data_IF_344280585295
#
_entry.id   IF_344280585295
#
_cell.length_a   1.000
_cell.length_b   1.000
_cell.length_c   1.000
_cell.angle_alpha   90.00
_cell.angle_beta   90.00
_cell.angle_gamma   90.00
#
_symmetry.space_group_name_H-M   'P 1'
#
loop_
_entity.id
_entity.type
_entity.pdbx_description
1 polymer ?
#
# COMPACT_ATOMS: atom_id res chain seq x y z
N UNK A 1 -31.40 -23.06 8.36
CA UNK A 1 -30.14 -22.66 8.93
C UNK A 1 -29.34 -21.17 8.45
N UNK A 2 -29.00 -20.25 8.34
CA UNK A 2 -29.20 -18.64 8.43
C UNK A 2 -28.80 -17.86 6.91
N UNK A 3 -29.09 -17.24 6.77
CA UNK A 3 -28.75 -16.52 5.48
C UNK A 3 -27.83 -15.68 5.98
N UNK A 4 -27.91 -15.24 7.09
CA UNK A 4 -27.01 -14.34 8.45
C UNK A 4 -25.32 -14.89 8.40
N UNK A 5 -25.24 -16.40 8.00
CA UNK A 5 -24.23 -16.84 8.51
C UNK A 5 -23.14 -16.54 7.01
N UNK A 6 -23.54 -16.86 5.76
CA UNK A 6 -22.74 -16.47 4.84
C UNK A 6 -22.65 -14.79 4.60
N UNK A 7 -23.63 -14.58 4.59
CA UNK A 7 -23.42 -12.76 4.25
C UNK A 7 -22.51 -12.96 5.69
N UNK A 8 -22.13 -12.91 6.93
CA UNK A 8 -21.39 -12.99 7.94
C UNK A 8 -19.58 -12.97 7.40
N UNK A 9 -19.64 -14.16 6.61
CA UNK A 9 -18.44 -14.94 5.85
C UNK A 9 -17.70 -14.20 5.24
N UNK A 10 -18.91 -13.64 3.94
CA UNK A 10 -18.53 -12.55 3.24
C UNK A 10 -17.92 -11.14 3.68
N UNK A 11 -18.67 -10.71 4.18
CA UNK A 11 -18.12 -9.35 5.13
C UNK A 11 -17.02 -9.49 5.61
N UNK A 12 -16.48 -10.84 6.63
CA UNK A 12 -15.11 -11.08 6.94
C UNK A 12 -14.25 -11.31 5.62
N UNK A 13 -14.24 -11.84 4.19
CA UNK A 13 -13.68 -11.96 3.34
C UNK A 13 -13.46 -10.18 2.52
N UNK A 14 -14.88 -9.67 2.71
CA UNK A 14 -14.57 -8.57 2.30
C UNK A 14 -13.35 -7.24 3.29
N UNK A 15 -14.24 -7.50 4.75
CA UNK A 15 -12.98 -7.09 4.95
C UNK A 15 -11.06 -7.44 5.20
N UNK A 16 -11.30 -8.60 5.16
CA UNK A 16 -9.78 -9.01 4.71
C UNK A 16 -8.68 -8.41 3.45
N UNK A 17 -9.76 -7.71 2.54
CA UNK A 17 -9.07 -7.18 1.51
C UNK A 17 -8.24 -5.84 1.62
N UNK A 18 -8.56 -5.32 3.27
CA UNK A 18 -7.55 -4.31 3.66
C UNK A 18 -6.76 -4.83 4.40
N UNK A 19 -6.58 -6.00 5.26
CA UNK A 19 -6.12 -6.89 6.04
C UNK A 19 -5.03 -7.60 5.44
N UNK A 20 -3.58 -8.03 6.36
CA UNK A 20 -2.18 -8.92 6.49
C UNK A 20 -2.99 -10.29 6.99
N UNK A 21 -4.29 -10.85 6.68
CA UNK A 21 -4.69 -12.26 7.23
C UNK A 21 -3.92 -13.14 6.32
N UNK A 22 -3.38 -14.46 6.73
CA UNK A 22 -2.44 -14.91 6.60
C UNK A 22 -3.64 -15.69 4.79
N UNK A 23 -2.78 -16.22 3.93
CA UNK A 23 -3.44 -17.07 3.18
C UNK A 23 -4.53 -17.91 3.23
N UNK A 24 -4.01 -18.81 4.66
CA UNK A 24 -4.48 -19.98 5.18
C UNK A 24 -5.50 -20.06 5.82
N UNK A 25 -5.67 -18.73 6.19
CA UNK A 25 -6.85 -18.44 7.28
C UNK A 25 -7.86 -17.95 6.26
N UNK A 26 -7.61 -16.48 5.41
CA UNK A 26 -8.36 -16.53 3.93
C UNK A 26 -8.79 -18.01 3.30
N UNK A 27 -8.62 -18.99 2.93
CA UNK A 27 -8.65 -20.56 2.75
C UNK A 27 -9.81 -20.83 3.69
N UNK A 28 -9.49 -20.60 5.03
CA UNK A 28 -10.23 -21.52 6.09
C UNK A 28 -11.49 -20.60 5.53
N UNK A 29 -12.04 -19.46 5.87
CA UNK A 29 -13.24 -18.50 5.28
C UNK A 29 -14.15 -18.82 4.00
N UNK A 30 -13.01 -19.27 2.84
CA UNK A 30 -13.55 -19.73 1.84
C UNK A 30 -14.23 -20.56 1.88
N UNK A 31 -13.59 -21.74 2.59
CA UNK A 31 -14.05 -23.12 2.63
C UNK A 31 -15.55 -23.09 3.34
N UNK A 32 -15.71 -22.45 4.63
CA UNK A 32 -16.59 -22.27 5.46
C UNK A 32 -17.48 -21.37 4.78
N UNK A 33 -17.58 -20.27 3.73
CA UNK A 33 -18.07 -19.88 2.97
C UNK A 33 -18.72 -20.92 2.10
N UNK A 34 -18.05 -21.80 1.57
CA UNK A 34 -18.50 -22.38 0.38
C UNK A 34 -19.77 -23.13 1.20
N UNK A 35 -19.12 -24.07 2.10
CA UNK A 35 -20.26 -24.99 3.08
C UNK A 35 -21.24 -24.40 3.09
N UNK A 36 -21.60 -22.94 4.01
CA UNK A 36 -22.68 -22.24 4.42
C UNK A 36 -23.88 -22.34 3.55
N UNK A 37 -22.76 -22.02 1.95
CA UNK A 37 -23.66 -22.10 0.76
C UNK A 37 -24.40 -23.12 0.20
N UNK A 38 -23.62 -24.29 0.97
CA UNK A 38 -24.39 -25.18 0.02
C UNK A 38 -23.37 -25.40 -1.56
N UNK A 39 -22.74 -24.85 -2.29
CA UNK A 39 -21.71 -24.49 -2.73
C UNK A 39 -20.22 -25.66 -2.97
N UNK A 40 -20.67 -27.11 -3.70
CA UNK A 40 -19.62 -27.70 -3.72
C UNK A 40 -18.25 -27.13 -4.84
N UNK A 41 -17.28 -27.00 -4.30
CA UNK A 41 -16.20 -26.81 -4.80
C UNK A 41 -15.86 -27.77 -5.69
N UNK A 42 -15.28 -27.73 -6.97
CA UNK A 42 -14.83 -28.79 -7.77
C UNK A 42 -13.34 -29.64 -7.03
N UNK A 43 -13.66 -30.86 -7.61
CA UNK A 43 -12.26 -31.71 -6.58
C UNK A 43 -10.73 -31.18 -6.68
N UNK A 44 -10.32 -30.28 -7.80
CA UNK A 44 -9.06 -30.03 -7.79
C UNK A 44 -8.99 -28.21 -6.87
N UNK A 45 -10.58 -27.71 -6.35
CA UNK A 45 -10.59 -26.38 -5.39
C UNK A 45 -10.49 -27.17 -4.58
N UNK A 46 -11.25 -27.81 -4.14
CA UNK A 46 -11.34 -28.71 -2.50
C UNK A 46 -9.63 -28.99 -2.11
N UNK A 47 -9.02 -30.27 -3.07
CA UNK A 47 -7.64 -30.41 -2.77
C UNK A 47 -7.07 -29.26 -2.46
N UNK A 48 -7.40 -28.06 -3.57
CA UNK A 48 -6.09 -26.95 -3.31
C UNK A 48 -6.73 -25.97 -1.96
N UNK A 49 -7.69 -26.09 -1.34
CA UNK A 49 -8.14 -24.86 -0.03
C UNK A 49 -8.04 -26.05 0.70
N UNK A 50 -7.98 -27.81 0.67
CA UNK A 50 -7.66 -28.16 1.94
C UNK A 50 -6.56 -28.43 2.25
N UNK A 51 -5.29 -28.09 1.08
CA UNK A 51 -3.66 -27.98 1.37
C UNK A 51 -3.03 -26.61 2.15
N UNK A 52 -4.20 -25.51 1.18
CA UNK A 52 -3.80 -24.32 2.30
C UNK A 52 -4.44 -24.46 3.44
N UNK A 53 -5.70 -24.91 4.23
CA UNK A 53 -6.35 -24.61 5.55
C UNK A 53 -5.74 -25.31 6.09
N UNK A 54 -4.73 -26.56 5.81
CA UNK A 54 -3.87 -27.21 6.91
C UNK A 54 -2.93 -27.03 7.86
N UNK A 55 -2.85 -25.58 7.90
CA UNK A 55 -2.23 -24.45 8.36
C UNK A 55 -2.77 -23.12 8.85
N UNK A 56 -4.17 -23.54 8.78
CA UNK A 56 -4.81 -22.44 9.14
C UNK A 56 -4.64 -21.97 10.83
N UNK A 57 -4.91 -21.10 11.32
CA UNK A 57 -4.74 -20.97 12.96
C UNK A 57 -5.77 -21.59 13.76
N UNK A 58 -6.81 -22.03 13.09
CA UNK A 58 -8.09 -22.82 13.33
C UNK A 58 -7.75 -23.89 13.75
N UNK A 59 -7.23 -24.44 12.89
CA UNK A 59 -7.23 -26.14 12.65
C UNK A 59 -5.42 -26.39 13.44
N UNK A 60 -4.82 -25.51 14.00
CA UNK A 60 -3.19 -25.40 15.17
C UNK A 60 -3.47 -25.61 16.32
N UNK A 61 -3.37 -26.62 16.82
CA UNK A 61 -3.31 -26.53 18.23
C UNK A 61 -2.44 -25.41 18.97
N UNK A 62 -3.24 -24.50 19.77
CA UNK A 62 -2.64 -22.88 20.36
C UNK A 62 -1.77 -22.21 19.18
N UNK A 63 -3.02 -22.15 17.75
CA UNK A 63 -3.11 -21.39 16.89
C UNK A 63 -2.68 -19.97 16.64
N UNK A 64 -1.07 -19.59 16.76
CA UNK A 64 -0.42 -18.54 17.12
C UNK A 64 0.50 -18.22 16.11
N UNK A 65 1.03 -17.13 15.62
CA UNK A 65 1.14 -16.23 14.60
C UNK A 65 2.19 -15.03 15.42
N UNK A 66 3.51 -15.14 15.39
CA UNK A 66 3.94 -13.48 15.70
C UNK A 66 3.54 -12.16 14.70
N UNK A 67 3.11 -12.77 13.48
CA UNK A 67 2.87 -11.66 12.47
C UNK A 67 1.72 -10.27 12.78
N UNK A 68 1.74 -9.00 12.49
CA UNK A 68 0.70 -8.25 12.33
C UNK A 68 -0.47 -8.81 11.09
N UNK A 69 -1.69 -8.88 11.65
CA UNK A 69 -2.73 -9.09 10.44
C UNK A 69 -3.28 -8.04 10.12
N UNK A 70 -2.80 -6.74 10.68
CA UNK A 70 -3.50 -5.32 10.05
C UNK A 70 -2.37 -4.80 9.27
N UNK A 71 -2.19 -3.80 9.04
CA UNK A 71 -1.44 -2.56 8.26
C UNK A 71 -1.25 -1.63 9.57
N UNK A 72 0.12 -1.00 9.56
CA UNK A 72 0.01 0.08 10.17
C UNK A 72 -1.06 1.00 9.62
N UNK A 73 -1.74 1.26 10.82
CA UNK A 73 -2.95 2.60 11.22
C UNK A 73 -2.53 4.01 11.32
N UNK A 74 -2.66 5.15 10.29
CA UNK A 74 -1.48 6.49 10.96
C UNK A 74 -2.63 6.51 12.72
N UNK A 75 -1.40 7.23 13.25
CA UNK A 75 -2.23 7.78 14.75
C UNK A 75 -3.16 8.70 14.38
N UNK A 76 -4.30 9.03 14.48
CA UNK A 76 -4.79 10.48 14.70
C UNK A 76 -4.79 11.48 15.60
N UNK A 77 -5.33 12.51 15.80
CA UNK A 77 -5.21 13.98 16.01
C UNK A 77 -6.41 13.82 17.61
N UNK A 78 -6.70 12.08 17.73
CA UNK A 78 -7.56 12.38 19.04
C UNK A 78 -7.13 13.34 20.64
N UNK A 79 -5.81 12.98 20.97
CA UNK A 79 -5.08 13.85 22.19
C UNK A 79 -5.36 15.35 21.73
N UNK A 80 -5.03 15.57 21.06
CA UNK A 80 -5.26 16.97 20.32
C UNK A 80 -6.59 17.58 20.67
N UNK A 81 -7.60 16.80 19.74
CA UNK A 81 -8.85 17.11 20.01
C UNK A 81 -9.95 16.85 21.33
N UNK A 82 -9.17 15.99 22.14
CA UNK A 82 -9.25 15.96 24.11
C UNK A 82 -8.94 17.11 24.32
N UNK A 83 -7.28 17.71 23.93
CA UNK A 83 -7.05 19.05 24.49
C UNK A 83 -8.12 20.27 24.17
N UNK A 84 -8.40 20.28 23.18
CA UNK A 84 -9.20 21.34 22.31
C UNK A 84 -10.28 21.19 23.18
N UNK A 85 -10.94 20.52 23.22
CA UNK A 85 -12.56 20.36 23.92
C UNK A 85 -12.05 20.85 25.15
N UNK A 86 -11.11 20.82 26.16
CA UNK A 86 -10.85 21.23 27.05
C UNK A 86 -10.54 22.41 27.17
N UNK A 87 -9.84 23.09 26.03
CA UNK A 87 -9.50 24.80 26.29
C UNK A 87 -10.64 25.56 25.13
N UNK A 88 -11.18 25.02 24.69
CA UNK A 88 -12.47 25.83 23.77
C UNK A 88 -13.86 25.47 24.39
N UNK A 89 -14.61 26.38 24.21
CA UNK A 89 -16.02 26.08 24.66
C UNK A 89 -17.00 25.61 23.31
N UNK A 90 -16.29 26.09 22.24
CA UNK A 90 -17.12 25.65 21.19
C UNK A 90 -16.68 23.93 20.07
N UNK A 91 -15.65 23.61 21.23
CA UNK A 91 -15.24 22.36 20.50
C UNK A 91 -15.89 21.24 21.34
N UNK A 92 -17.07 21.24 22.31
CA UNK A 92 -17.84 20.08 22.88
C UNK A 92 -18.24 19.06 22.02
N UNK A 93 -17.94 17.82 22.74
CA UNK A 93 -18.80 16.21 21.95
C UNK A 93 -18.45 16.49 20.59
N UNK A 94 -17.54 15.67 20.56
CA UNK A 94 -16.55 15.30 19.59
C UNK A 94 -17.12 13.54 19.51
N UNK A 95 -16.72 12.57 18.23
CA UNK A 95 -17.02 11.61 18.67
C UNK A 95 -15.57 11.00 18.48
N UNK A 96 -15.66 9.96 19.03
CA UNK A 96 -14.24 8.96 19.38
C UNK A 96 -13.11 8.93 18.28
N UNK A 97 -14.30 8.89 16.81
CA UNK A 97 -13.63 8.86 15.61
C UNK A 97 -12.98 10.15 14.98
N UNK A 98 -13.25 11.08 15.43
CA UNK A 98 -13.41 12.46 14.90
C UNK A 98 -11.70 12.62 15.15
N UNK A 99 -10.64 12.11 15.25
CA UNK A 99 -9.63 12.42 15.52
C UNK A 99 -8.81 11.50 14.19
N UNK A 100 -9.37 10.35 13.73
CA UNK A 100 -9.20 9.78 12.39
C UNK A 100 -9.76 10.89 10.80
N UNK A 101 -10.44 11.59 11.33
CA UNK A 101 -11.23 12.13 9.93
C UNK A 101 -10.62 13.40 10.13
N UNK A 102 -9.75 13.83 8.70
CA UNK A 102 -9.06 14.85 8.04
C UNK A 102 -10.15 16.12 8.24
N UNK A 103 -11.53 16.05 7.77
CA UNK A 103 -12.32 16.97 7.59
C UNK A 103 -13.24 17.39 8.87
N UNK A 104 -12.95 16.61 10.07
CA UNK A 104 -13.54 16.86 11.58
C UNK A 104 -12.76 17.64 12.15
N UNK A 105 -11.44 16.99 11.95
CA UNK A 105 -10.09 17.54 12.49
C UNK A 105 -9.92 19.20 11.99
N UNK A 106 -9.70 18.81 11.04
CA UNK A 106 -10.21 20.77 9.98
C UNK A 106 -11.08 21.57 10.61
N UNK A 107 -12.51 20.98 10.90
CA UNK A 107 -13.15 21.52 11.24
C UNK A 107 -13.39 22.18 12.68
N UNK A 108 -12.86 21.40 13.76
CA UNK A 108 -12.66 21.48 14.57
C UNK A 108 -11.64 22.96 15.11
N UNK A 109 -10.46 22.63 14.00
CA UNK A 109 -9.67 23.81 14.30
C UNK A 109 -10.33 25.26 13.86
N UNK A 110 -11.02 25.14 12.89
CA UNK A 110 -11.56 26.35 12.06
C UNK A 110 -12.55 26.71 13.36
N UNK A 111 -13.62 25.86 13.90
CA UNK A 111 -14.32 26.31 15.22
C UNK A 111 -13.58 26.77 16.67
N UNK A 112 -12.90 26.00 16.36
CA UNK A 112 -11.73 26.69 17.47
C UNK A 112 -10.86 27.88 17.41
N UNK A 113 -10.39 28.40 16.25
CA UNK A 113 -9.40 29.26 15.71
C UNK A 113 -10.86 30.77 16.14
N UNK A 114 -11.73 30.74 15.66
CA UNK A 114 -13.20 31.80 15.96
C UNK A 114 -13.42 32.26 17.53
N UNK A 115 -13.01 30.96 18.41
CA UNK A 115 -13.07 31.76 19.57
C UNK A 115 -12.14 32.57 20.05
N UNK A 116 -11.03 32.13 19.26
CA UNK A 116 -9.49 32.89 19.67
C UNK A 116 -8.77 34.19 18.29
N UNK A 117 -9.84 34.70 17.87
CA UNK A 117 -10.21 35.34 16.33
C UNK A 117 -8.35 35.08 15.15
N UNK A 118 -8.00 33.70 15.23
CA UNK A 118 -7.33 32.89 14.42
C UNK A 118 -7.39 32.68 13.11
N UNK A 119 -7.41 32.82 12.01
CA UNK A 119 -7.36 32.54 10.72
C UNK A 119 -6.77 30.88 10.65
N UNK A 120 -7.88 29.60 9.91
CA UNK A 120 -6.53 28.80 9.63
C UNK A 120 -5.66 28.99 8.79
N UNK A 121 -4.37 28.72 8.79
CA UNK A 121 -3.16 29.03 8.31
C UNK A 121 -2.34 30.02 9.19
N UNK A 122 -2.85 31.14 9.75
CA UNK A 122 -2.19 31.66 10.72
C UNK A 122 -1.34 31.10 11.77
N UNK A 123 -0.02 30.90 11.45
CA UNK A 123 0.67 30.12 12.40
C UNK A 123 1.96 31.03 12.56
N UNK A 124 2.25 32.19 12.23
CA UNK A 124 3.70 32.76 12.70
C UNK A 124 3.00 33.70 14.20
N UNK A 125 4.12 33.31 15.15
CA UNK A 125 3.75 33.92 16.28
C UNK A 125 4.24 35.51 16.03
N UNK A 126 4.66 36.20 15.45
CA UNK A 126 4.71 37.31 15.62
C UNK A 126 3.94 38.09 15.05
N UNK A 127 3.16 37.92 13.82
CA UNK A 127 2.57 38.31 12.54
C UNK A 127 1.36 38.01 12.76
N UNK A 128 0.71 36.80 13.09
CA UNK A 128 -0.86 36.43 13.26
C UNK A 128 -1.27 36.71 14.70
N UNK A 129 -0.38 36.75 15.65
CA UNK A 129 -0.86 36.86 17.10
C UNK A 129 -1.44 38.16 17.63
N UNK A 130 -2.21 38.22 18.07
CA UNK A 130 -2.96 39.43 18.25
C UNK A 130 -2.28 40.08 19.95
N UNK A 131 -1.54 41.19 19.47
CA UNK A 131 -0.80 41.80 21.07
C UNK A 131 -2.12 41.93 22.18
N UNK A 132 -2.14 42.71 23.44
CA UNK A 132 -3.06 43.00 24.26
C UNK A 132 -4.60 44.00 23.53
N UNK A 133 -3.72 45.10 23.03
CA UNK A 133 -4.78 45.99 22.72
C UNK A 133 -5.39 45.41 21.54
N UNK A 134 -4.95 44.17 20.91
CA UNK A 134 -6.09 43.93 19.64
C UNK A 134 -7.08 42.64 20.23
N UNK A 135 -6.48 41.89 21.03
CA UNK A 135 -7.44 41.40 22.05
C UNK A 135 -8.69 41.97 22.54
N UNK A 136 -8.17 42.92 23.00
CA UNK A 136 -9.15 44.11 23.55
C UNK A 136 -10.26 44.39 22.51
N UNK A 137 -9.78 45.01 21.41
CA UNK A 137 -10.74 45.43 20.46
C UNK A 137 -11.58 44.43 19.55
N UNK A 138 -10.98 43.07 19.67
CA UNK A 138 -11.49 41.74 19.26
C UNK A 138 -12.86 41.09 19.89
N UNK A 139 -12.53 42.10 21.39
CA UNK A 139 -13.81 41.69 22.09
C UNK A 139 -13.51 40.04 22.96
N UNK A 140 -12.21 39.84 22.97
CA UNK A 140 -11.61 38.77 23.63
C UNK A 140 -10.01 39.22 24.65
N UNK A 141 -10.47 40.67 25.50
CA UNK A 141 -9.41 41.35 26.22
C UNK A 141 -9.74 40.37 27.48
N UNK A 142 -10.40 39.45 28.05
CA UNK A 142 -10.93 38.71 29.16
C UNK A 142 -10.04 37.84 29.09
N UNK A 143 -9.37 37.13 28.23
CA UNK A 143 -8.37 36.19 27.75
C UNK A 143 -6.93 36.45 28.10
N UNK A 144 -6.48 35.83 29.30
CA UNK A 144 -5.25 36.29 29.80
C UNK A 144 -4.40 36.01 28.59
N UNK A 145 -2.86 36.69 28.16
CA UNK A 145 -2.29 36.68 27.63
C UNK A 145 -1.63 34.94 26.94
N UNK A 146 -1.48 33.85 28.79
CA UNK A 146 -1.40 32.69 28.89
C UNK A 146 -1.72 31.69 28.28
N UNK A 147 -3.02 32.26 28.56
CA UNK A 147 -4.29 30.68 27.75
C UNK A 147 -4.58 31.32 26.17
N UNK A 148 -4.68 32.67 25.79
CA UNK A 148 -4.50 33.21 24.46
C UNK A 148 -3.09 32.18 23.65
N UNK A 149 -1.98 32.37 23.84
CA UNK A 149 -0.53 31.67 23.43
C UNK A 149 -0.93 30.26 23.23
N UNK A 150 -1.73 29.86 24.70
CA UNK A 150 -1.90 28.28 25.08
C UNK A 150 -2.69 27.80 23.97
N UNK A 151 -4.13 28.07 23.56
CA UNK A 151 -4.84 27.86 22.68
C UNK A 151 -3.96 28.02 21.17
N UNK A 152 -3.59 29.53 20.85
CA UNK A 152 -2.67 29.63 19.73
C UNK A 152 -1.97 28.33 19.48
N UNK A 153 -0.85 28.23 19.88
CA UNK A 153 0.12 26.91 20.44
C UNK A 153 -0.25 25.33 19.53
N UNK A 154 -1.52 25.44 20.48
CA UNK A 154 -2.48 24.10 20.01
C UNK A 154 -3.26 23.84 18.82
N UNK A 155 -3.52 25.10 18.47
CA UNK A 155 -4.13 25.17 16.87
C UNK A 155 -3.55 25.12 15.75
N UNK A 156 -1.94 25.80 16.21
CA UNK A 156 -0.58 25.33 14.97
C UNK A 156 -0.19 24.04 14.99
N UNK A 157 -0.44 23.49 16.49
CA UNK A 157 -0.09 22.10 16.42
C UNK A 157 -0.86 20.77 16.11
N UNK A 158 -2.17 21.68 15.76
CA UNK A 158 -3.60 20.77 14.94
C UNK A 158 -3.13 20.52 13.96
N UNK A 159 -2.84 21.85 12.91
CA UNK A 159 -3.00 22.36 11.27
C UNK A 159 -1.49 21.43 10.94
N UNK A 160 -0.76 20.91 11.95
CA UNK A 160 0.58 20.60 11.60
C UNK A 160 0.22 18.88 11.59
N UNK A 161 -0.60 18.68 12.60
CA UNK A 161 -0.89 17.05 13.07
C UNK A 161 -1.83 16.65 11.82
N UNK A 162 -2.82 17.69 11.29
CA UNK A 162 -3.79 17.30 10.22
C UNK A 162 -3.12 17.10 9.19
N UNK A 163 -1.54 18.16 8.48
CA UNK A 163 -1.10 17.74 7.39
C UNK A 163 -0.16 16.10 7.73
N UNK A 164 0.04 15.93 8.84
CA UNK A 164 0.51 14.54 8.98
C UNK A 164 -0.30 13.54 9.06
N UNK A 165 -1.54 13.67 9.48
CA UNK A 165 -2.82 12.67 9.57
C UNK A 165 -2.97 12.29 8.22
N UNK A 166 -2.96 13.45 7.29
CA UNK A 166 -3.34 13.33 5.78
C UNK A 166 -2.12 12.66 4.86
N UNK A 167 -1.15 12.72 5.30
CA UNK A 167 0.55 11.97 4.91
C UNK A 167 0.33 10.64 5.46
N UNK A 168 0.11 10.48 6.30
CA UNK A 168 0.15 8.88 6.94
C UNK A 168 -1.46 7.99 6.39
N UNK A 169 -2.31 8.29 5.95
CA UNK A 169 -3.51 7.63 5.53
C UNK A 169 -3.00 7.63 3.94
N UNK A 170 -2.57 8.60 3.23
CA UNK A 170 -1.98 8.49 1.60
C UNK A 170 -0.83 7.01 1.41
N UNK A 171 0.20 7.27 2.53
CA UNK A 171 0.93 6.23 2.98
C UNK A 171 0.84 4.97 2.75
N UNK A 172 -0.33 4.40 3.83
CA UNK A 172 -1.39 3.62 3.86
C UNK A 172 -2.29 2.93 2.63
N UNK A 173 -2.67 3.89 2.05
CA UNK A 173 -3.20 3.75 1.06
C UNK A 173 -2.56 3.10 -0.01
N UNK A 174 -1.28 3.86 -0.21
CA UNK A 174 -0.33 3.52 -1.20
C UNK A 174 0.41 2.33 -0.77
N UNK A 175 0.49 2.13 0.43
CA UNK A 175 1.35 0.64 1.09
C UNK A 175 -0.07 -0.71 0.23
N UNK A 176 -1.14 -0.08 0.62
CA UNK A 176 -2.60 -1.32 0.59
C UNK A 176 -2.17 -1.76 -1.01
N UNK A 177 -2.25 -0.28 -1.85
CA UNK A 177 -2.54 -0.85 -3.07
C UNK A 177 -1.34 -1.53 -4.05
N UNK A 178 -0.16 -1.04 -3.45
CA UNK A 178 0.86 -1.40 -3.94
C UNK A 178 1.01 -3.07 -3.67
N UNK A 179 0.44 -3.70 -3.24
CA UNK A 179 0.36 -5.37 -2.52
C UNK A 179 -0.62 -5.85 -3.01
N UNK A 180 -2.21 -5.13 -2.89
CA UNK A 180 -3.09 -5.98 -3.08
C UNK A 180 -4.11 -5.68 -4.39
N UNK A 181 -3.29 -4.54 -5.13
CA UNK A 181 -3.99 -3.58 -6.10
C UNK A 181 -5.25 -2.87 -5.38
N UNK A 182 -6.08 -2.92 -6.56
CA UNK A 182 -7.26 -1.96 -6.17
C UNK A 182 -8.19 -2.86 -5.42
N UNK A 183 -8.05 -4.00 -5.18
CA UNK A 183 -9.18 -4.67 -4.18
C UNK A 183 -10.04 -4.45 -3.06
N UNK A 184 -8.72 -3.51 -1.89
CA UNK A 184 -8.92 -2.55 -0.94
C UNK A 184 -10.32 -2.09 -1.19
N UNK A 185 -10.84 -1.20 -2.52
CA UNK A 185 -11.33 -0.26 -3.15
C UNK A 185 -12.53 -0.71 -3.31
N UNK A 186 -12.97 -2.10 -3.25
CA UNK A 186 -14.11 -2.76 -3.82
C UNK A 186 -15.15 -2.47 -2.92
N UNK A 187 -16.53 -1.82 -3.56
CA UNK A 187 -17.93 -1.99 -2.48
C UNK A 187 -18.11 -3.07 -2.25
N UNK A 188 -18.45 -3.72 -1.11
CA UNK A 188 -19.21 -4.79 -0.69
C UNK A 188 -20.29 -4.97 -1.53
N UNK A 189 -21.01 -4.66 -2.24
CA UNK A 189 -22.02 -5.08 -3.12
C UNK A 189 -21.49 -5.49 -4.06
N UNK A 190 -20.74 -5.01 -4.64
CA UNK A 190 -19.61 -5.21 -5.85
C UNK A 190 -18.81 -6.68 -5.56
N UNK A 191 -18.21 -7.04 -4.43
CA UNK A 191 -17.82 -8.11 -4.20
C UNK A 191 -18.26 -9.36 -3.83
N UNK A 192 -19.43 -8.99 -3.01
CA UNK A 192 -20.37 -10.00 -2.66
C UNK A 192 -21.54 -10.24 -3.32
N UNK A 193 -21.75 -9.93 -4.84
CA UNK A 193 -22.73 -10.31 -5.72
C UNK A 193 -22.20 -11.55 -6.49
N UNK A 194 -21.00 -12.14 -6.30
CA UNK A 194 -20.25 -13.47 -6.36
C UNK A 194 -19.33 -14.22 -6.18
N UNK A 195 -19.57 -15.21 -4.88
CA UNK A 195 -19.22 -16.31 -4.53
C UNK A 195 -17.76 -16.33 -4.75
N UNK A 196 -17.49 -17.12 -5.84
CA UNK A 196 -16.66 -17.92 -6.35
C UNK A 196 -15.62 -16.34 -6.72
N UNK A 197 -15.97 -15.42 -7.44
CA UNK A 197 -15.51 -13.71 -7.37
C UNK A 197 -14.87 -13.70 -5.89
N UNK A 198 -15.16 -13.78 -5.16
CA UNK A 198 -14.84 -12.86 -3.62
C UNK A 198 -13.77 -13.44 -3.26
N UNK A 199 -13.86 -15.21 -3.06
CA UNK A 199 -13.30 -16.23 -2.69
C UNK A 199 -11.37 -16.04 -3.70
N UNK A 200 -12.11 -15.63 -4.85
CA UNK A 200 -10.28 -15.54 -5.58
C UNK A 200 -10.19 -14.28 -5.45
N UNK A 201 -10.38 -13.39 -5.07
CA UNK A 201 -10.26 -12.22 -4.71
C UNK A 201 -9.70 -11.88 -3.66
N UNK A 202 -10.18 -12.63 -2.42
CA UNK A 202 -9.79 -12.40 -1.59
C UNK A 202 -8.44 -13.49 -1.12
N UNK A 203 -8.52 -14.19 -1.91
CA UNK A 203 -7.23 -14.88 -1.31
C UNK A 203 -5.78 -14.57 -2.77
N UNK A 204 -6.09 -14.13 -3.44
CA UNK A 204 -5.18 -13.44 -4.06
C UNK A 204 -4.57 -12.30 -3.71
N UNK A 205 -5.30 -11.36 -2.98
CA UNK A 205 -5.01 -10.39 -1.95
C UNK A 205 -4.33 -10.92 -0.85
N UNK A 206 -4.95 -11.69 -0.09
CA UNK A 206 -3.70 -12.09 0.85
C UNK A 206 -2.86 -12.58 0.54
N UNK A 207 -2.34 -13.66 -0.14
CA UNK A 207 -1.01 -13.81 -0.61
C UNK A 207 -0.66 -12.63 -1.29
N UNK A 208 -0.96 -11.59 -2.25
CA UNK A 208 -0.03 -10.39 -1.94
C UNK A 208 0.38 -9.42 -1.03
N UNK A 209 -0.42 -9.62 -0.03
CA UNK A 209 -0.04 -8.71 1.25
C UNK A 209 1.32 -9.44 2.00
N UNK A 210 1.52 -10.73 2.06
CA UNK A 210 2.28 -11.41 2.46
C UNK A 210 3.72 -10.39 2.46
N UNK A 211 4.71 -10.44 4.00
CA UNK A 211 5.49 -9.97 3.69
C UNK A 211 6.74 -10.13 3.04
N UNK A 212 6.96 -9.65 2.66
CA UNK A 212 8.66 -9.60 1.55
C UNK A 212 9.90 -10.79 2.34
N UNK A 213 9.81 -11.79 2.24
CA UNK A 213 11.55 -12.38 2.71
C UNK A 213 12.67 -11.97 1.81
N UNK A 214 13.54 -11.54 3.06
CA UNK A 214 14.85 -11.29 2.61
C UNK A 214 16.05 -12.43 1.46
N UNK A 215 16.10 -12.51 0.62
CA UNK A 215 16.78 -13.11 -0.59
C UNK A 215 17.78 -12.84 -1.49
N UNK A 216 18.25 -13.67 -1.81
CA UNK A 216 19.24 -13.11 -3.05
C UNK A 216 18.67 -13.64 -3.83
N UNK A 217 17.51 -14.71 -4.25
CA UNK A 217 16.93 -14.68 -4.99
C UNK A 217 15.57 -14.45 -5.75
N UNK A 218 14.49 -15.20 -5.71
CA UNK A 218 13.47 -14.27 -6.37
C UNK A 218 12.35 -14.09 -5.61
N UNK A 219 12.14 -13.09 -5.61
CA UNK A 219 10.41 -13.22 -4.80
C UNK A 219 9.23 -13.87 -5.29
N UNK A 220 8.86 -14.08 -4.25
CA UNK A 220 7.62 -15.12 -3.98
C UNK A 220 6.63 -14.59 -4.84
N UNK A 221 5.93 -14.90 -5.89
CA UNK A 221 5.01 -14.36 -6.58
C UNK A 221 3.53 -14.53 -6.00
N UNK A 222 2.65 -13.75 -5.71
CA UNK A 222 1.05 -14.21 -5.25
C UNK A 222 0.03 -15.01 -5.97
N UNK A 223 0.15 -15.44 -7.90
CA UNK A 223 -0.75 -16.46 -8.23
C UNK A 223 -0.48 -17.82 -8.17
N UNK A 224 -0.38 -18.54 -7.24
CA UNK A 224 0.00 -19.59 -6.87
C UNK A 224 -1.16 -20.99 -6.96
N UNK A 225 -1.09 -22.21 -6.92
CA UNK A 225 -2.13 -23.18 -6.96
C UNK A 225 -3.17 -23.02 -6.83
N UNK A 226 -3.35 -22.50 -5.74
CA UNK A 226 -4.56 -22.13 -4.67
C UNK A 226 -5.82 -21.14 -5.63
N UNK A 227 -4.43 -19.73 -5.91
CA UNK A 227 -4.99 -18.92 -6.69
C UNK A 227 -5.65 -19.24 -8.22
N UNK A 228 -5.25 -20.33 -8.42
CA UNK A 228 -5.07 -20.61 -9.89
C UNK A 228 -6.28 -21.67 -9.61
N UNK A 229 -6.40 -22.42 -9.06
CA UNK A 229 -8.06 -23.38 -8.78
C UNK A 229 -9.35 -22.44 -8.42
N UNK A 230 -8.69 -21.78 -7.76
CA UNK A 230 -10.23 -20.84 -7.72
C UNK A 230 -10.29 -19.63 -8.94
N UNK A 231 -9.40 -19.48 -10.06
CA UNK A 231 -9.69 -19.01 -11.09
C UNK A 231 -10.05 -19.87 -12.30
N UNK A 232 -9.96 -20.37 -12.19
CA UNK A 232 -10.22 -22.28 -12.76
C UNK A 232 -11.81 -21.89 -12.63
N UNK A 233 -12.42 -22.05 -11.71
CA UNK A 233 -13.25 -21.90 -11.18
C UNK A 233 -14.63 -20.79 -11.49
N UNK A 234 -13.92 -19.69 -11.87
CA UNK A 234 -14.40 -18.38 -12.94
C UNK A 234 -13.93 -18.37 -13.98
N UNK A 235 -13.21 -19.45 -14.83
CA UNK A 235 -13.01 -19.59 -15.97
C UNK A 235 -14.55 -20.53 -16.35
N UNK A 236 -14.79 -21.78 -15.72
CA UNK A 236 -15.70 -22.27 -16.01
C UNK A 236 -17.22 -22.19 -15.82
N UNK A 237 -17.29 -20.78 -15.37
CA UNK A 237 -18.95 -19.90 -14.79
C UNK A 237 -18.43 -18.77 -15.63
N UNK A 238 -17.87 -18.19 -16.35
CA UNK A 238 -17.79 -16.89 -17.34
C UNK A 238 -19.02 -15.69 -17.48
N UNK A 239 -20.05 -16.51 -17.48
CA UNK A 239 -21.32 -15.50 -17.72
C UNK A 239 -21.78 -15.24 -16.70
N UNK A 240 -21.23 -15.85 -14.93
CA UNK A 240 -21.40 -15.38 -13.46
C UNK A 240 -20.53 -14.49 -13.14
N UNK A 241 -19.61 -15.19 -13.26
CA UNK A 241 -18.31 -14.08 -12.77
C UNK A 241 -17.99 -12.81 -13.01
N UNK A 242 -18.19 -12.03 -11.70
CA UNK A 242 -17.96 -10.67 -11.36
C UNK A 242 -16.82 -10.10 -12.14
N UNK A 243 -16.13 -10.43 -13.65
CA UNK A 243 -14.71 -9.68 -14.14
C UNK A 243 -14.43 -8.46 -14.26
N UNK A 244 -15.37 -7.71 -13.80
CA UNK A 244 -14.99 -5.96 -12.78
C UNK A 244 -14.28 -6.06 -11.63
N UNK A 245 -14.78 -6.71 -10.77
CA UNK A 245 -14.26 -7.21 -9.22
C UNK A 245 -12.90 -8.41 -9.84
N UNK A 246 -12.82 -8.75 -10.24
CA UNK A 246 -11.16 -9.35 -10.72
C UNK A 246 -10.40 -8.72 -11.43
N UNK A 247 -10.51 -7.77 -11.57
CA UNK A 247 -9.97 -6.76 -12.54
C UNK A 247 -9.32 -5.57 -11.56
N UNK A 248 -9.71 -5.43 -10.23
CA UNK A 248 -9.59 -4.85 -9.21
C UNK A 248 -8.15 -5.38 -8.60
N UNK A 249 -8.04 -6.61 -8.65
CA UNK A 249 -6.61 -7.41 -8.05
C UNK A 249 -5.82 -8.21 -9.04
N UNK A 250 -6.32 -8.51 -10.07
CA UNK A 250 -5.74 -9.35 -11.41
C UNK A 250 -6.18 -8.85 -12.51
N UNK A 251 -5.48 -7.94 -13.37
CA UNK A 251 -6.12 -7.00 -14.52
C UNK A 251 -5.30 -7.55 -15.84
N UNK A 252 -5.32 -9.15 -16.15
CA UNK A 252 -4.55 -9.65 -16.66
C UNK A 252 -5.73 -9.71 -18.56
N UNK A 253 -4.64 -9.44 -19.47
CA UNK A 253 -5.69 -9.23 -20.46
C UNK A 253 -6.80 -10.59 -20.84
N UNK A 254 -6.47 -11.66 -20.21
CA UNK A 254 -7.89 -12.32 -20.32
C UNK A 254 -8.93 -11.94 -19.38
N UNK A 255 -8.66 -11.66 -17.73
CA UNK A 255 -9.54 -11.04 -17.69
C UNK A 255 -10.64 -9.41 -18.27
N UNK A 256 -9.26 -8.53 -18.41
CA UNK A 256 -10.03 -7.28 -19.04
C UNK A 256 -10.73 -7.41 -20.16
N UNK A 257 -10.62 -8.59 -21.26
CA UNK A 257 -11.18 -8.80 -22.30
C UNK A 257 -12.96 -9.16 -21.64
N UNK A 258 -13.09 -9.41 -20.28
CA UNK A 258 -14.17 -9.90 -19.71
C UNK A 258 -15.13 -8.65 -19.81
N UNK A 259 -14.46 -7.37 -19.63
CA UNK A 259 -14.67 -5.98 -19.13
C UNK A 259 -15.05 -5.05 -19.82
N UNK A 260 -16.15 -4.42 -19.94
CA UNK A 260 -17.57 -3.63 -20.59
C UNK A 260 -16.12 -2.28 -20.72
N UNK A 261 -15.69 -1.87 -21.90
CA UNK A 261 -14.90 -0.50 -22.30
C UNK A 261 -15.27 0.62 -21.57
N UNK A 262 -16.56 0.97 -20.31
CA UNK A 262 -16.69 2.07 -20.11
C UNK A 262 -16.09 1.38 -18.50
N UNK A 263 -16.15 0.31 -17.98
CA UNK A 263 -15.71 0.30 -16.83
C UNK A 263 -13.92 -0.03 -17.13
N UNK A 264 -13.08 -0.44 -17.96
CA UNK A 264 -12.22 -0.33 -18.51
C UNK A 264 -11.96 1.25 -18.24
N UNK A 265 -12.40 1.63 -19.22
CA UNK A 265 -12.52 3.24 -18.79
C UNK A 265 -11.85 4.03 -17.42
N UNK A 266 -13.21 3.42 -16.65
CA UNK A 266 -13.19 3.81 -15.15
C UNK A 266 -11.78 3.61 -14.35
N UNK A 267 -11.35 2.13 -14.84
CA UNK A 267 -10.34 1.63 -13.95
C UNK A 267 -8.92 2.04 -14.35
N UNK A 268 -8.90 2.71 -15.95
CA UNK A 268 -7.96 3.71 -16.46
C UNK A 268 -7.72 5.04 -16.11
N UNK A 269 -8.98 5.51 -15.46
CA UNK A 269 -8.75 6.78 -14.49
C UNK A 269 -8.27 6.77 -13.60
N UNK A 270 -9.20 5.69 -12.65
CA UNK A 270 -8.06 5.31 -10.78
C UNK A 270 -6.91 4.80 -11.13
N UNK A 271 -6.49 4.16 -11.96
CA UNK A 271 -5.05 3.72 -11.90
C UNK A 271 -4.06 5.27 -12.21
N UNK A 272 -4.23 5.88 -13.20
CA UNK A 272 -3.80 6.91 -13.36
C UNK A 272 -4.05 8.45 -12.34
N UNK A 273 -4.86 8.28 -11.85
CA UNK A 273 -5.03 9.01 -10.30
C UNK A 273 -4.27 8.39 -9.25
N UNK A 274 -4.20 7.41 -9.13
CA UNK A 274 -3.17 6.34 -8.31
C UNK A 274 -1.89 6.71 -8.77
N UNK A 275 -1.41 6.40 -9.60
CA UNK A 275 -0.29 7.28 -10.40
C UNK A 275 0.79 8.25 -10.02
N UNK A 276 -0.60 9.36 -10.07
CA UNK A 276 -0.13 10.78 -9.62
C UNK A 276 0.31 10.81 -8.57
N UNK A 277 -0.84 10.59 -7.58
CA UNK A 277 -0.35 10.37 -6.05
C UNK A 277 0.72 9.26 -5.71
N UNK A 278 0.75 8.54 -6.68
CA UNK A 278 2.13 7.93 -5.89
C UNK A 278 3.50 8.60 -6.23
N UNK A 279 3.19 9.25 -7.35
CA UNK A 279 4.90 9.83 -8.16
C UNK A 279 4.57 11.63 -7.52
N UNK A 280 3.68 11.68 -6.51
CA UNK A 280 3.85 12.84 -5.40
C UNK A 280 4.60 12.08 -4.52
N UNK A 281 4.22 11.20 -3.67
CA UNK A 281 4.71 10.43 -2.48
C UNK A 281 6.37 10.30 -2.67
N UNK A 282 6.58 9.84 -4.05
CA UNK A 282 7.97 9.32 -4.78
C UNK A 282 8.81 10.76 -4.59
N UNK A 283 8.65 11.43 -5.41
CA UNK A 283 9.02 12.90 -5.65
C UNK A 283 9.53 13.78 -4.11
N UNK A 284 8.22 13.45 -3.00
CA UNK A 284 8.61 14.17 -1.75
C UNK A 284 10.02 13.15 -0.95
N UNK A 285 10.00 12.14 -1.36
CA UNK A 285 10.73 11.08 -0.66
C UNK A 285 11.88 10.93 -1.11
N UNK A 286 12.13 11.62 -2.44
CA UNK A 286 13.23 11.72 -3.23
C UNK A 286 13.64 12.87 -2.29
N UNK A 287 12.98 14.37 -2.60
CA UNK A 287 14.07 15.39 -1.93
C UNK A 287 14.25 15.77 -1.13
N UNK A 288 13.79 14.57 0.28
CA UNK A 288 13.96 14.61 1.14
C UNK A 288 14.99 13.83 1.77
N UNK A 289 15.49 12.95 0.85
CA UNK A 289 16.38 11.19 1.07
C UNK A 289 17.71 11.92 -0.04
N UNK A 290 18.82 11.85 0.52
CA UNK A 290 20.05 11.76 -0.45
C UNK A 290 20.58 10.37 -0.95
N UNK A 291 19.12 10.16 -1.50
CA UNK A 291 19.17 8.52 -2.33
C UNK A 291 20.11 8.72 -3.75
N UNK A 292 20.76 7.68 -4.02
CA UNK A 292 21.72 7.87 -5.23
C UNK A 292 21.35 6.54 -6.07
N UNK A 293 21.05 7.61 -7.03
CA UNK A 293 20.19 7.18 -8.09
C UNK A 293 21.01 5.75 -8.99
N UNK A 294 22.12 5.67 -9.32
CA UNK A 294 22.60 5.35 -10.18
C UNK A 294 23.58 3.58 -9.54
N UNK A 295 23.02 3.96 -8.06
CA UNK A 295 23.47 2.01 -6.99
C UNK A 295 22.06 2.04 -6.47
N UNK A 296 21.10 3.19 -5.86
CA UNK A 296 19.63 2.75 -5.38
C UNK A 296 20.59 1.76 -3.98
N UNK A 297 21.46 2.30 -3.54
CA UNK A 297 21.55 1.59 -2.05
C UNK A 297 21.79 2.33 -1.03
N UNK A 298 20.60 1.74 0.13
CA UNK A 298 20.34 2.37 1.36
C UNK A 298 21.57 3.08 2.14
N UNK A 299 21.73 4.05 2.12
CA UNK A 299 22.29 4.68 3.09
C UNK A 299 22.07 5.22 4.59
N UNK A 300 22.90 5.84 5.48
CA UNK A 300 22.33 6.08 6.54
C UNK A 300 21.70 7.37 6.23
N UNK A 301 20.41 7.76 6.68
CA UNK A 301 19.41 8.56 7.13
C UNK A 301 18.47 8.74 5.89
N UNK A 302 18.30 7.51 4.79
CA UNK A 302 17.66 7.17 3.70
C UNK A 302 16.35 6.85 4.78
N UNK A 303 15.02 7.04 4.09
CA UNK A 303 13.68 6.45 4.67
C UNK A 303 13.51 5.75 3.36
N UNK A 304 14.11 4.29 3.51
CA UNK A 304 13.89 3.71 2.72
C UNK A 304 12.75 2.70 2.63
N UNK A 305 11.85 2.93 4.12
CA UNK A 305 10.66 2.03 4.25
C UNK A 305 9.45 2.87 3.30
N UNK A 306 9.39 4.50 3.24
CA UNK A 306 8.50 5.40 2.36
C UNK A 306 9.16 5.30 0.53
N UNK A 307 9.87 4.86 0.59
CA UNK A 307 10.60 4.96 -1.10
C UNK A 307 10.17 3.48 -1.40
N UNK A 308 10.58 2.70 -0.61
CA UNK A 308 10.18 1.24 -1.32
C UNK A 308 8.93 0.53 -1.59
N UNK A 309 7.87 1.15 -0.02
CA UNK A 309 6.38 1.11 -0.48
C UNK A 309 5.76 2.11 -1.77
N UNK A 310 6.46 3.21 -2.21
CA UNK A 310 6.04 4.24 -3.41
C UNK A 310 6.86 3.44 -4.25
N UNK A 311 7.92 3.14 -4.16
CA UNK A 311 8.15 1.99 -5.64
C UNK A 311 7.23 1.12 -5.97
N UNK A 312 6.85 0.08 -4.96
CA UNK A 312 6.31 -1.14 -5.30
C UNK A 312 5.40 -0.39 -5.62
N UNK A 313 4.08 0.35 -5.22
CA UNK A 313 2.95 1.01 -5.35
C UNK A 313 2.87 1.31 -6.72
N UNK A 314 3.74 1.60 -7.39
CA UNK A 314 4.38 2.83 -8.96
C UNK A 314 4.57 1.52 -9.72
N UNK A 315 5.39 0.48 -9.29
CA UNK A 315 5.18 -0.63 -10.51
C UNK A 315 4.16 -1.34 -10.47
N UNK A 316 2.98 -1.37 -9.66
CA UNK A 316 1.77 -2.44 -9.51
C UNK A 316 0.74 -1.49 -10.45
N UNK A 317 0.92 0.05 -10.15
CA UNK A 317 -0.18 0.82 -10.32
C UNK A 317 0.28 0.87 -12.32
N UNK A 318 1.27 1.04 -12.70
CA UNK A 318 2.33 1.38 -13.68
C UNK A 318 1.95 -0.28 -14.92
N UNK A 319 2.11 -1.13 -14.18
CA UNK A 319 1.95 -2.05 -14.78
C UNK A 319 0.62 -2.62 -15.08
N UNK A 320 -0.58 -2.37 -14.40
CA UNK A 320 -1.87 -2.29 -14.48
C UNK A 320 -2.31 -1.21 -15.36
N UNK A 321 -1.98 0.46 -15.58
CA UNK A 321 -2.37 0.87 -16.41
C UNK A 321 -1.94 0.71 -17.69
N UNK A 322 -0.20 -0.07 -18.16
CA UNK A 322 -0.56 -0.38 -19.11
C UNK A 322 -1.12 -1.86 -19.40
N UNK A 323 -1.66 -2.77 -18.80
CA UNK A 323 -2.37 -3.52 -19.15
C UNK A 323 -3.96 -2.92 -19.87
N UNK A 324 -4.26 -1.80 -19.03
CA UNK A 324 -5.72 -1.53 -19.41
C UNK A 324 -5.31 -0.10 -20.70
N UNK A 325 -4.33 0.18 -21.49
CA UNK A 325 -4.26 0.59 -22.42
C UNK A 325 -4.32 -0.09 -23.35
N UNK A 326 -3.37 -1.32 -23.30
CA UNK A 326 -3.57 -2.87 -24.22
C UNK A 326 -4.38 -3.17 -24.58
N UNK A 327 -5.65 -3.30 -23.32
CA UNK A 327 -7.47 -3.74 -23.95
C UNK A 327 -7.49 -2.69 -24.63
N UNK A 328 -7.62 -1.84 -24.04
CA UNK A 328 -8.22 -0.81 -24.74
C UNK A 328 -7.62 -0.23 -26.32
N UNK A 329 -7.26 -0.73 -26.69
CA UNK A 329 -6.11 -0.62 -27.93
C UNK A 329 -5.01 1.12 -28.05
N UNK A 330 -5.24 1.79 -26.55
CA UNK A 330 -4.50 3.24 -26.62
C UNK A 330 -2.84 3.34 -26.55
N UNK A 331 -2.20 2.04 -26.75
CA UNK A 331 -0.73 2.07 -26.49
C UNK A 331 -0.28 3.44 -27.47
N UNK A 332 -0.62 3.87 -28.10
CA UNK A 332 -0.13 5.14 -28.81
C UNK A 332 0.36 5.90 -27.84
N UNK A 333 -0.50 6.19 -26.78
CA UNK A 333 -0.64 6.97 -25.62
C UNK A 333 0.98 6.89 -25.13
N UNK A 334 1.63 5.40 -24.66
CA UNK A 334 3.06 5.30 -24.21
C UNK A 334 4.33 6.26 -25.69
N UNK A 335 3.66 5.67 -26.77
CA UNK A 335 4.71 6.67 -27.62
C UNK A 335 4.69 7.96 -27.45
N UNK A 336 3.91 8.83 -26.61
CA UNK A 336 4.31 9.90 -26.04
C UNK A 336 4.57 10.65 -24.38
N UNK A 337 3.84 9.22 -23.98
CA UNK A 337 4.45 9.39 -22.40
C UNK A 337 4.52 7.45 -21.57
N UNK A 338 5.76 7.22 -21.66
CA UNK A 338 6.06 6.28 -21.10
C UNK A 338 7.08 6.44 -20.31
N UNK A 339 6.07 6.37 -19.08
CA UNK A 339 7.32 6.56 -17.20
C UNK A 339 7.62 5.91 -17.24
N UNK A 340 9.01 5.57 -16.74
CA UNK A 340 9.52 4.59 -16.43
C UNK A 340 9.51 3.72 -15.01
N UNK A 341 9.86 2.76 -14.83
CA UNK A 341 9.86 2.29 -13.88
C UNK A 341 10.49 2.50 -12.04
N UNK A 342 10.50 2.07 -11.34
CA UNK A 342 10.86 3.35 -9.97
C UNK A 342 11.71 1.92 -9.42
N UNK A 343 12.84 1.90 -8.88
CA UNK A 343 13.62 0.79 -8.25
C UNK A 343 13.25 1.33 -6.97
N UNK A 344 13.06 -0.29 -5.82
CA UNK A 344 13.51 0.01 -4.57
C UNK A 344 14.86 0.14 -4.09
N UNK A 345 15.28 0.76 -3.14
CA UNK A 345 16.39 0.74 -2.36
C UNK A 345 16.72 -0.50 -1.88
N UNK A 346 18.04 -0.92 -1.90
CA UNK A 346 18.92 -2.29 -2.05
C UNK A 346 19.39 -2.23 -0.65
N UNK A 347 19.36 -3.12 0.49
CA UNK A 347 19.70 -3.11 1.42
C UNK A 347 21.25 -3.11 1.32
N UNK A 348 22.35 -2.64 2.30
CA UNK A 348 23.80 -2.17 1.66
C UNK A 348 24.01 -3.55 2.14
N UNK A 349 23.91 -4.26 3.42
CA UNK A 349 24.33 -5.77 3.22
C UNK A 349 23.58 -6.58 2.41
N UNK A 350 22.82 -6.93 1.93
CA UNK A 350 21.79 -7.72 0.54
C UNK A 350 22.81 -7.39 -0.36
N UNK A 351 23.30 -5.66 -0.47
CA UNK A 351 24.16 -5.87 -1.48
C UNK A 351 25.44 -6.28 -1.89
N UNK A 352 25.84 -5.67 -0.69
CA UNK A 352 27.20 -7.06 -0.78
C UNK A 352 27.09 -7.97 -0.59
N UNK A 353 26.26 -9.16 -0.07
CA UNK A 353 25.98 -10.15 -0.47
C UNK A 353 26.29 -10.72 -1.17
N UNK A 354 25.10 -10.05 -2.51
CA UNK A 354 25.22 -9.97 -4.14
C UNK A 354 26.72 -10.05 -4.36
N UNK A 355 26.98 -9.01 -4.11
CA UNK A 355 28.71 -8.90 -4.97
C UNK A 355 29.50 -9.62 -4.68
N UNK A 356 29.58 -10.60 -3.19
CA UNK A 356 30.46 -11.30 -2.65
C UNK A 356 29.87 -12.79 -3.45
N UNK A 357 28.49 -13.02 -3.62
CA UNK A 357 28.13 -14.03 -4.21
C UNK A 357 28.19 -13.85 -6.07
N UNK A 358 29.23 -13.05 -6.44
CA UNK A 358 29.34 -12.70 -7.70
C UNK A 358 28.27 -12.00 -8.75
N UNK A 359 27.38 -11.68 -8.02
CA UNK A 359 26.30 -10.47 -8.51
C UNK A 359 26.61 -9.21 -8.44
N UNK A 360 25.88 -8.70 -9.51
CA UNK A 360 25.99 -7.25 -9.30
C UNK A 360 24.73 -6.65 -9.31
N UNK A 361 24.48 -5.16 -9.21
CA UNK A 361 23.22 -4.35 -9.46
C UNK A 361 22.21 -5.21 -10.25
N UNK A 362 21.09 -5.07 -9.74
CA UNK A 362 20.30 -5.23 -11.38
C UNK A 362 19.65 -4.19 -12.41
N UNK A 363 19.98 -4.94 -13.42
CA UNK A 363 19.80 -4.38 -14.77
C UNK A 363 19.24 -3.16 -14.99
N UNK A 364 17.82 -3.51 -14.58
CA UNK A 364 16.74 -2.21 -13.90
C UNK A 364 17.34 -0.84 -13.71
N UNK A 365 18.46 -0.65 -12.28
CA UNK A 365 19.10 0.29 -11.70
C UNK A 365 19.21 1.01 -12.85
N UNK A 366 20.20 0.95 -13.75
CA UNK A 366 21.20 1.39 -15.12
C UNK A 366 19.86 2.26 -15.50
N UNK A 367 18.72 1.15 -16.00
CA UNK A 367 17.85 2.65 -16.88
C UNK A 367 17.28 3.01 -16.42
N UNK A 368 17.28 2.95 -15.08
CA UNK A 368 16.34 4.04 -13.81
C UNK A 368 17.42 4.94 -14.21
N UNK A 369 18.28 5.09 -14.22
CA UNK A 369 19.19 6.28 -13.71
C UNK A 369 19.80 7.06 -14.62
N UNK A 370 19.41 6.35 -15.92
CA UNK A 370 19.19 7.26 -17.03
C UNK A 370 17.65 8.06 -18.15
N UNK A 371 16.74 7.25 -17.52
CA UNK A 371 15.03 7.90 -17.65
C UNK A 371 15.27 8.82 -17.47
N UNK A 372 14.35 9.82 -17.76
CA UNK A 372 13.92 11.10 -16.69
C UNK A 372 12.96 10.40 -15.44
N UNK A 373 12.76 10.98 -14.21
CA UNK A 373 12.29 10.48 -12.99
C UNK A 373 10.05 10.93 -13.72
N UNK A 374 9.69 9.64 -12.95
CA UNK A 374 8.68 9.24 -13.78
C UNK A 374 7.16 10.48 -13.32
N UNK A 375 7.48 11.18 -12.20
CA UNK A 375 6.50 12.66 -11.63
C UNK A 375 6.92 13.58 -12.26
N UNK A 376 8.01 13.82 -13.33
CA UNK A 376 8.49 15.05 -14.09
C UNK A 376 7.74 14.32 -15.48
N UNK A 377 7.89 13.20 -15.84
CA UNK A 377 6.94 12.49 -17.02
C UNK A 377 5.56 12.77 -17.08
N UNK A 378 5.26 12.37 -16.27
CA UNK A 378 3.86 12.74 -15.49
C UNK A 378 3.38 13.91 -15.23
N UNK A 379 4.10 15.00 -15.34
CA UNK A 379 3.56 16.42 -15.07
C UNK A 379 3.59 16.74 -16.60
N UNK A 380 4.38 16.25 -17.65
CA UNK A 380 5.14 16.94 -18.94
C UNK A 380 6.29 17.69 -18.93
N UNK A 381 6.59 17.46 -18.03
CA UNK A 381 7.59 18.43 -17.39
C UNK A 381 9.28 18.18 -18.12
N UNK A 382 8.99 16.44 -18.71
CA UNK A 382 10.36 15.77 -18.99
C UNK A 382 9.39 14.92 -20.28
N UNK A 383 9.94 14.86 -21.53
CA UNK A 383 9.98 13.78 -22.32
C UNK A 383 10.19 12.28 -22.00
N UNK A 384 9.75 11.59 -22.10
CA UNK A 384 10.18 10.22 -22.33
C UNK A 384 8.73 9.49 -23.13
N UNK A 385 9.41 8.95 -24.34
CA UNK A 385 8.53 8.33 -25.22
C UNK A 385 8.97 6.82 -24.86
N UNK A 386 7.95 6.07 -25.37
CA UNK A 386 8.33 4.32 -25.74
C UNK A 386 9.78 4.10 -26.31
N UNK A 387 9.65 4.83 -27.30
CA UNK A 387 11.19 4.50 -28.17
C UNK A 387 12.33 5.04 -27.28
N UNK A 388 12.44 6.16 -26.74
CA UNK A 388 13.45 6.74 -25.38
C UNK A 388 13.63 5.17 -23.96
N UNK A 389 12.88 4.42 -23.95
CA UNK A 389 12.92 3.80 -22.78
C UNK A 389 13.21 2.58 -23.63
N UNK A 390 12.63 2.08 -24.70
CA UNK A 390 13.76 1.02 -25.48
C UNK A 390 15.18 1.01 -25.70
N UNK A 391 15.52 2.37 -26.36
CA UNK A 391 16.83 2.68 -26.66
C UNK A 391 17.80 2.14 -25.42
N UNK A 392 17.30 3.33 -24.41
CA UNK A 392 17.85 2.79 -23.03
C UNK A 392 18.42 1.43 -22.30
N UNK A 393 16.68 0.38 -22.79
CA UNK A 393 16.75 -1.14 -22.26
C UNK A 393 17.93 -1.69 -23.40
N UNK A 394 18.07 -1.77 -24.70
CA UNK A 394 18.59 -1.84 -25.28
C UNK A 394 20.26 -1.67 -24.71
N UNK A 395 20.33 -0.06 -24.43
CA UNK A 395 22.10 0.08 -24.31
C UNK A 395 22.70 -0.47 -22.89
N UNK A 396 21.65 -1.21 -21.60
CA UNK A 396 22.18 -1.93 -20.56
C UNK A 396 21.16 -3.14 -20.64
N UNK A 397 21.44 -3.85 -21.95
CA UNK A 397 20.91 -5.22 -22.47
C UNK A 397 19.49 -5.53 -21.92
N UNK A 398 18.64 -4.72 -21.51
CA UNK A 398 17.59 -5.18 -20.57
C UNK A 398 16.46 -5.48 -21.68
N UNK A 399 15.48 -6.53 -22.31
CA UNK A 399 14.11 -6.59 -22.88
C UNK A 399 13.18 -5.79 -22.39
N UNK A 400 12.82 -4.57 -23.12
CA UNK A 400 11.95 -3.68 -22.64
C UNK A 400 10.45 -4.50 -22.29
N UNK A 401 10.15 -5.46 -23.35
CA UNK A 401 8.79 -5.93 -22.52
C UNK A 401 8.64 -6.85 -21.78
N UNK A 402 10.02 -7.93 -21.59
CA UNK A 402 10.26 -8.83 -20.59
C UNK A 402 10.30 -8.40 -19.49
N UNK A 403 11.08 -7.21 -19.37
CA UNK A 403 11.86 -6.21 -18.22
C UNK A 403 9.88 -5.51 -17.51
N UNK A 404 9.34 -5.65 -18.58
CA UNK A 404 8.06 -4.38 -18.54
C UNK A 404 8.22 -3.11 -17.91
N UNK A 405 9.02 -2.75 -18.88
CA UNK A 405 9.55 -1.77 -19.33
C UNK A 405 8.43 -0.66 -20.34
N UNK A 406 8.25 -1.08 -20.75
CA UNK A 406 7.15 -0.58 -21.91
C UNK A 406 5.96 -0.87 -22.60
N UNK A 407 5.66 -2.51 -21.79
CA UNK A 407 4.67 -3.13 -21.75
C UNK A 407 3.80 -3.90 -20.31
N UNK A 408 2.58 -4.87 -20.37
CA UNK A 408 2.54 -5.95 -19.16
C UNK A 408 3.53 -6.60 -19.17
N UNK A 409 3.73 -7.07 -18.38
CA UNK A 409 4.96 -8.50 -18.33
C UNK A 409 3.82 -9.63 -18.70
N UNK A 410 4.59 -10.69 -19.36
CA UNK A 410 3.78 -11.70 -19.41
C UNK A 410 2.86 -12.59 -18.55
N UNK A 411 1.73 -13.07 -18.14
CA UNK A 411 1.12 -13.42 -16.87
C UNK A 411 2.35 -14.45 -16.49
N UNK A 412 2.70 -14.60 -15.22
CA UNK A 412 3.46 -15.72 -14.54
C UNK A 412 2.45 -17.07 -14.34
N UNK A 413 2.99 -18.22 -14.86
CA UNK A 413 2.60 -19.19 -14.37
C UNK A 413 2.33 -19.60 -12.96
N UNK A 414 1.54 -20.03 -12.11
CA UNK A 414 0.94 -20.43 -10.60
C UNK A 414 2.19 -21.21 -10.48
N UNK A 415 2.61 -20.62 -9.49
CA UNK A 415 3.80 -21.14 -8.33
C UNK A 415 3.40 -22.02 -7.69
N UNK A 416 3.63 -23.05 -7.11
CA UNK A 416 3.62 -23.73 -6.07
C UNK A 416 3.07 -23.57 -4.67
N UNK A 417 1.89 -23.46 -4.12
CA UNK A 417 1.53 -23.55 -2.71
C UNK A 417 3.01 -23.67 -1.90
N UNK A 418 3.48 -22.40 -0.92
CA UNK A 418 4.27 -22.77 0.30
C UNK A 418 3.25 -21.49 1.48
N UNK A 419 3.55 -22.40 2.70
CA UNK A 419 2.70 -22.06 3.68
C UNK A 419 3.54 -20.65 3.98
N UNK A 420 2.84 -19.34 4.61
CA UNK A 420 3.00 -18.01 5.38
C UNK A 420 4.41 -18.65 6.17
N UNK A 421 5.43 -18.28 6.12
CA UNK A 421 6.45 -18.18 7.23
C UNK A 421 6.50 -16.77 7.98
N UNK A 422 6.84 -17.18 9.29
CA UNK A 422 7.02 -16.17 10.46
C UNK A 422 8.83 -15.67 9.86
N UNK A 423 8.44 -14.15 10.12
CA UNK A 423 9.38 -13.37 10.04
C UNK A 423 9.83 -12.50 11.34
N UNK A 424 11.07 -12.46 11.27
CA UNK A 424 12.29 -11.46 11.75
C UNK A 424 12.47 -10.59 11.04
N UNK A 425 12.25 -9.26 10.91
CA UNK A 425 12.81 -8.03 10.43
C UNK A 425 13.34 -8.72 8.64
N UNK A 426 12.47 -9.44 8.33
CA UNK A 426 12.50 -10.27 6.76
C UNK A 426 13.36 -11.45 6.53
N UNK A 427 14.05 -11.70 7.59
CA UNK A 427 14.38 -13.23 8.01
C UNK A 427 12.86 -14.26 8.03
N UNK A 428 12.72 -15.50 7.41
CA UNK A 428 12.45 -16.49 7.74
C UNK A 428 12.38 -17.57 8.69
N UNK A 429 11.80 -17.63 10.07
CA UNK A 429 11.65 -18.45 10.79
C UNK A 429 10.83 -19.44 11.21
N UNK A 430 11.02 -20.48 11.22
CA UNK A 430 10.56 -21.92 11.52
C UNK A 430 9.34 -21.61 12.05
N UNK A 431 9.41 -21.21 13.85
CA UNK A 431 8.77 -21.05 14.48
C UNK A 431 7.89 -19.78 15.33
N UNK A 432 6.87 -19.47 15.51
CA UNK A 432 6.27 -18.39 15.63
C UNK A 432 6.73 -17.69 17.31
N UNK A 433 6.93 -18.71 18.18
CA UNK A 433 7.48 -18.29 19.80
C UNK A 433 9.06 -17.83 19.34
N UNK A 434 9.16 -18.54 19.24
CA UNK A 434 11.02 -18.11 17.93
C UNK A 434 11.01 -16.95 18.01
N UNK A 435 9.94 -16.17 16.71
CA UNK A 435 10.22 -15.01 15.70
C UNK A 435 9.70 -14.50 16.85
N UNK A 436 9.50 -14.48 17.97
CA UNK A 436 8.34 -13.61 18.49
C UNK A 436 9.60 -13.16 20.01
N UNK A 437 10.46 -14.27 20.48
CA UNK A 437 11.83 -13.72 20.93
C UNK A 437 12.89 -13.59 20.29
N UNK A 438 13.08 -13.57 19.00
CA UNK A 438 14.04 -13.17 18.29
C UNK A 438 13.36 -11.59 18.10
N UNK A 439 12.40 -11.28 17.96
CA UNK A 439 12.24 -10.04 17.74
C UNK A 439 12.15 -8.80 18.77
N UNK A 440 11.91 -9.30 20.05
CA UNK A 440 12.40 -8.51 21.57
C UNK A 440 13.48 -8.69 21.95
N UNK A 441 14.56 -9.73 21.38
CA UNK A 441 15.62 -9.57 21.81
C UNK A 441 16.46 -8.18 20.81
N UNK A 442 15.68 -7.94 19.39
CA UNK A 442 16.41 -7.51 18.30
C UNK A 442 16.79 -7.55 17.96
N UNK A 443 17.10 -8.87 17.95
CA UNK A 443 17.96 -9.50 16.13
C UNK A 443 17.58 -9.51 15.42
N UNK A 444 18.36 -8.99 14.05
CA UNK A 444 18.36 -8.49 12.58
C UNK A 444 17.28 -7.24 12.67
N UNK A 445 17.30 -6.48 13.86
CA UNK A 445 16.48 -4.96 14.03
C UNK A 445 17.85 -4.01 12.97
N UNK A 446 18.96 -4.51 12.99
CA UNK A 446 20.13 -3.65 12.96
C UNK A 446 20.63 -2.64 14.36
N UNK A 447 20.05 -2.43 15.11
CA UNK A 447 20.42 -1.92 16.38
C UNK A 447 22.11 -2.65 16.57
N UNK A 448 22.90 -1.70 16.78
CA UNK A 448 24.24 -2.01 16.65
C UNK A 448 25.34 -1.94 15.92
N UNK A 449 24.84 -1.53 14.65
CA UNK A 449 25.59 -1.42 13.31
C UNK A 449 26.60 0.14 13.06
N UNK A 450 26.29 0.73 14.65
CA UNK A 450 27.74 2.17 14.64
C UNK A 450 29.14 1.54 14.95
N UNK A 451 29.19 0.43 15.43
CA UNK A 451 30.32 -0.19 15.84
C UNK A 451 30.71 -0.64 14.44
N UNK A 452 30.01 -1.30 13.88
CA UNK A 452 30.87 -1.83 12.24
C UNK A 452 31.01 -0.78 11.21
N UNK A 453 30.40 0.47 11.10
CA UNK A 453 30.34 0.94 10.15
C UNK A 453 31.74 2.48 10.99
N UNK A 454 32.07 2.39 11.94
CA UNK A 454 32.82 3.25 12.56
C UNK A 454 34.75 1.91 12.06
N UNK A 455 34.34 0.77 11.83
CA UNK A 455 35.29 0.08 10.95
C UNK A 455 35.39 0.61 9.75
N UNK A 456 34.34 1.08 9.17
CA UNK A 456 34.53 1.44 7.64
C UNK A 456 34.70 3.38 7.57
N UNK A 457 34.91 4.00 8.23
CA UNK A 457 35.68 5.57 8.22
C UNK A 457 37.38 5.06 8.91
#
# INVERSE_FOLDING_TARGET
>A
MLPDHAERLLRELHASLGLRKRPEDVAQLIQDLFRARNTEPDPATAAALDKATEHSLHRLWHGYTSMLEDFARPVGAQRQLARASALFTNVADLAPEAGDDPAEIESVIRRAGDEIRRAYGDNDFGMDRLNRAERAEAGIGEISKRQYNKRFRLLRRMEAKLARVFHEQRRRAVTITGKGALAHTLPYETFAADPDTAAFVAYLTARAHMRSIFTDGTQRRPYDDVADALFQRLRSEPARTNWYAVAHAHPTAEVLGHVSDGDLARLLVRWNRFLRDVAELLEAAWNRSRLERDTMIVRSGNDSSTWNQAAQAWGTARTHWFALLTELGEERILDRVCPGKVPRLMAADVAYWHRRSGGGLHPDTLVWAELPLPWEVLRGEAECPRSLVEEVCARHRVDPVAGGWTAQRPAPQAVRFSRTPELVHGVAVGDPLMASALRSAGVFSGKGKHAAALEWL
#
